data_IF_868158814247
#
_entry.id   IF_868158814247
#
_cell.length_a   1.000
_cell.length_b   1.000
_cell.length_c   1.000
_cell.angle_alpha   90.00
_cell.angle_beta   90.00
_cell.angle_gamma   90.00
#
_symmetry.space_group_name_H-M   'P 1'
#
loop_
_entity.id
_entity.type
_entity.pdbx_description
1 polymer ?
#
# COMPACT_ATOMS: atom_id res chain seq x y z
N UNK A 1 -7.46 -8.64 40.06
CA UNK A 1 -6.90 -9.72 38.38
C UNK A 1 -5.93 -8.32 38.38
N UNK A 2 -5.01 -7.99 38.71
CA UNK A 2 -3.51 -7.34 38.16
C UNK A 2 -3.23 -8.45 36.92
N UNK A 3 -3.68 -7.29 34.97
CA UNK A 3 -2.77 -8.04 34.33
C UNK A 3 -1.27 -7.21 34.37
N UNK A 4 -0.32 -8.15 34.63
CA UNK A 4 0.93 -7.76 34.85
C UNK A 4 1.40 -7.67 33.35
N UNK A 5 1.22 -5.96 32.81
CA UNK A 5 1.76 -6.02 31.60
C UNK A 5 2.99 -6.29 31.46
N UNK A 6 3.47 -7.48 31.06
CA UNK A 6 4.68 -7.28 30.56
C UNK A 6 4.93 -6.74 29.02
N UNK A 7 5.96 -5.85 29.64
CA UNK A 7 6.90 -4.58 28.38
C UNK A 7 7.37 -5.15 27.71
N UNK A 8 7.63 -6.45 27.59
CA UNK A 8 8.83 -6.89 26.35
C UNK A 8 8.21 -6.77 24.75
N UNK A 9 8.90 -6.44 24.13
CA UNK A 9 9.23 -6.01 22.99
C UNK A 9 8.53 -7.41 21.82
N UNK A 10 9.11 -8.86 22.76
CA UNK A 10 8.81 -10.01 21.88
C UNK A 10 7.55 -10.59 22.82
N UNK A 11 6.75 -9.99 24.44
CA UNK A 11 5.56 -10.62 24.32
C UNK A 11 4.87 -9.69 23.68
N UNK A 12 4.98 -8.63 23.55
CA UNK A 12 3.65 -7.83 22.58
C UNK A 12 3.97 -8.15 20.88
N UNK A 13 4.60 -8.65 20.21
CA UNK A 13 4.55 -9.16 19.34
C UNK A 13 3.98 -10.36 19.19
N UNK A 14 4.29 -11.20 19.76
CA UNK A 14 3.20 -12.14 20.09
C UNK A 14 1.77 -12.28 20.27
N UNK A 15 1.79 -11.35 21.28
CA UNK A 15 0.00 -10.93 21.40
C UNK A 15 -0.49 -10.33 20.17
N UNK A 16 0.29 -9.63 19.37
CA UNK A 16 -0.35 -9.22 18.19
C UNK A 16 -0.14 -10.09 17.47
N UNK A 17 0.67 -11.18 16.83
CA UNK A 17 0.48 -12.48 16.14
C UNK A 17 -0.62 -13.55 16.23
N UNK A 18 -0.97 -12.98 17.85
CA UNK A 18 -2.11 -14.32 18.28
C UNK A 18 -3.12 -13.82 17.75
N UNK A 19 -3.77 -12.28 17.80
CA UNK A 19 -4.67 -11.37 17.65
C UNK A 19 -5.21 -11.65 15.85
N UNK A 20 -3.69 -11.27 15.44
CA UNK A 20 -4.20 -11.74 13.55
C UNK A 20 -4.44 -13.40 13.30
N UNK A 21 -3.72 -14.38 13.92
CA UNK A 21 -4.36 -15.05 13.63
C UNK A 21 -5.82 -15.39 14.20
N UNK A 22 -6.25 -14.74 14.96
CA UNK A 22 -7.69 -14.89 15.70
C UNK A 22 -8.43 -14.38 15.10
N UNK A 23 -8.24 -13.10 13.83
CA UNK A 23 -9.30 -12.28 13.64
C UNK A 23 -9.21 -12.14 12.60
N UNK A 24 -8.33 -13.09 11.51
CA UNK A 24 -8.00 -12.70 10.43
C UNK A 24 -7.02 -11.40 9.75
N UNK A 25 -7.43 -10.27 10.88
CA UNK A 25 -6.68 -9.08 10.68
C UNK A 25 -5.19 -9.31 10.22
N UNK A 26 -4.65 -7.99 9.36
CA UNK A 26 -3.34 -8.17 9.94
C UNK A 26 -2.87 -6.55 10.19
N UNK A 27 -1.93 -6.03 10.49
CA UNK A 27 -1.43 -4.97 11.16
C UNK A 27 -0.13 -4.56 10.11
N UNK A 28 -0.10 -3.64 9.86
CA UNK A 28 0.95 -2.62 8.99
C UNK A 28 1.19 -1.54 9.50
N UNK A 29 2.70 -1.40 9.72
CA UNK A 29 3.56 -0.26 10.70
C UNK A 29 3.07 1.25 9.91
N UNK A 30 2.26 2.10 10.82
CA UNK A 30 1.81 3.34 10.32
C UNK A 30 3.19 4.54 10.24
N UNK A 31 3.56 4.10 12.15
CA UNK A 31 5.12 4.98 12.45
C UNK A 31 5.95 4.25 12.98
N UNK A 32 7.16 4.33 13.22
CA UNK A 32 7.89 3.50 13.79
C UNK A 32 9.00 4.73 14.05
N UNK A 33 9.58 5.23 15.64
CA UNK A 33 10.60 5.70 15.44
C UNK A 33 12.06 5.37 15.95
N UNK A 34 13.07 6.14 15.39
CA UNK A 34 14.53 5.67 14.98
C UNK A 34 14.63 4.47 16.14
N UNK A 35 14.42 4.79 17.50
CA UNK A 35 15.34 4.37 18.34
C UNK A 35 14.42 3.13 18.58
N UNK A 36 13.10 2.62 18.27
CA UNK A 36 12.15 1.49 18.68
C UNK A 36 12.84 0.47 18.36
N UNK A 37 12.60 -0.85 19.15
CA UNK A 37 14.22 -2.15 18.72
C UNK A 37 15.25 -2.28 19.55
N UNK A 38 15.99 -0.96 19.77
CA UNK A 38 17.10 -0.65 19.86
C UNK A 38 17.81 -1.22 21.39
N UNK A 39 18.77 -2.31 22.05
CA UNK A 39 18.76 -2.56 22.63
C UNK A 39 19.71 -1.73 23.70
N UNK A 40 21.01 -1.56 23.06
CA UNK A 40 22.17 -0.40 23.09
C UNK A 40 21.98 0.90 22.64
N UNK A 41 20.76 1.59 23.45
CA UNK A 41 21.20 3.36 22.86
C UNK A 41 21.68 3.88 24.40
N UNK A 42 22.45 4.71 24.02
CA UNK A 42 23.73 5.62 24.62
C UNK A 42 22.73 6.36 25.08
N UNK A 43 22.28 6.44 26.64
CA UNK A 43 21.96 7.04 27.79
C UNK A 43 22.63 9.04 27.72
N UNK A 44 24.31 8.84 27.38
CA UNK A 44 24.32 10.31 27.45
C UNK A 44 24.24 10.82 26.14
N UNK A 45 23.75 10.37 24.98
CA UNK A 45 23.80 11.54 24.00
C UNK A 45 22.56 11.92 23.66
N UNK A 46 21.47 11.43 24.40
CA UNK A 46 19.63 12.31 24.12
C UNK A 46 19.26 12.60 25.76
N UNK A 47 18.67 13.77 25.51
CA UNK A 47 17.63 14.35 27.18
C UNK A 47 16.81 13.66 26.79
N UNK A 48 16.60 12.75 27.95
CA UNK A 48 15.15 12.24 28.17
C UNK A 48 14.32 12.64 29.00
N UNK A 49 12.92 12.59 29.11
CA UNK A 49 12.42 13.23 30.28
C UNK A 49 11.78 11.95 30.55
N UNK A 50 12.42 11.74 32.30
CA UNK A 50 11.76 10.90 32.88
C UNK A 50 10.36 11.13 33.37
N UNK A 51 9.86 9.94 33.42
CA UNK A 51 8.56 10.19 33.71
C UNK A 51 7.47 9.53 34.69
N UNK A 52 6.85 9.45 35.36
CA UNK A 52 5.83 8.48 36.49
C UNK A 52 4.56 8.45 35.90
N UNK A 53 3.77 8.92 34.78
CA UNK A 53 2.89 8.40 34.30
C UNK A 53 2.90 9.17 32.40
N UNK A 54 1.97 8.69 31.67
CA UNK A 54 1.39 8.95 30.35
C UNK A 54 0.74 9.34 30.01
N UNK A 55 -0.06 10.24 31.05
CA UNK A 55 -1.98 10.38 30.50
C UNK A 55 -2.15 11.24 29.83
N UNK A 56 -1.09 11.96 28.57
CA UNK A 56 -1.71 12.90 27.95
C UNK A 56 -2.47 12.32 26.49
N UNK A 57 -3.11 13.35 25.79
CA UNK A 57 -4.06 13.02 24.80
C UNK A 57 -3.74 12.04 23.99
N UNK A 58 -2.72 12.06 23.70
CA UNK A 58 -1.96 11.20 22.45
C UNK A 58 -1.19 10.16 22.67
N UNK A 59 -1.54 9.87 24.24
CA UNK A 59 -0.98 8.40 25.01
C UNK A 59 -2.08 7.58 24.98
N UNK A 60 -2.00 6.21 23.72
CA UNK A 60 -2.44 5.54 23.71
C UNK A 60 -1.78 4.26 23.34
N UNK A 61 -1.99 3.29 24.18
CA UNK A 61 -2.79 3.47 25.58
C UNK A 61 -2.22 4.22 27.03
N UNK A 62 -2.69 5.21 27.61
CA UNK A 62 -2.29 5.79 28.81
C UNK A 62 -1.60 4.74 29.95
N UNK A 63 -0.28 5.49 30.29
CA UNK A 63 0.55 4.89 31.00
C UNK A 63 -0.06 5.01 32.96
N UNK A 64 -0.81 4.51 33.27
CA UNK A 64 -1.05 5.30 34.97
C UNK A 64 0.12 5.06 35.64
N UNK A 65 0.22 6.16 36.41
CA UNK A 65 1.01 6.03 37.78
C UNK A 65 0.93 4.88 38.34
N UNK A 66 2.20 4.53 38.79
CA UNK A 66 2.33 3.41 39.89
C UNK A 66 3.52 3.37 41.01
N UNK A 67 4.25 4.59 40.83
CA UNK A 67 5.39 4.88 41.36
C UNK A 67 6.58 4.53 40.99
N UNK A 68 6.71 3.94 39.67
CA UNK A 68 7.98 3.78 39.21
C UNK A 68 8.05 4.55 37.83
N UNK A 69 9.75 5.50 38.30
CA UNK A 69 9.52 6.22 36.91
C UNK A 69 10.17 5.22 35.76
N UNK A 70 9.69 5.81 34.52
CA UNK A 70 10.17 5.25 33.53
C UNK A 70 10.49 5.89 32.18
N UNK A 71 10.74 5.84 31.46
CA UNK A 71 11.33 6.13 29.67
C UNK A 71 10.85 5.54 28.87
N UNK A 72 10.23 6.61 27.99
CA UNK A 72 9.89 6.15 26.63
C UNK A 72 10.65 6.14 25.28
N UNK A 73 11.21 5.10 25.22
CA UNK A 73 12.73 5.23 24.08
C UNK A 73 12.18 5.13 22.92
N UNK A 74 11.31 4.91 22.77
CA UNK A 74 10.42 4.42 21.22
C UNK A 74 9.34 4.67 21.24
N UNK A 75 8.38 4.77 20.19
CA UNK A 75 6.91 4.27 19.86
C UNK A 75 6.96 4.03 18.25
N UNK A 76 6.57 2.25 17.96
CA UNK A 76 5.91 1.95 17.54
C UNK A 76 4.15 1.95 17.15
N UNK A 77 3.68 2.48 16.21
CA UNK A 77 2.24 2.71 15.81
C UNK A 77 1.81 1.79 14.63
N UNK A 78 0.77 0.92 15.20
CA UNK A 78 0.69 -0.37 13.78
C UNK A 78 -0.82 0.08 13.56
N UNK A 79 -1.13 -0.08 12.37
CA UNK A 79 -2.89 0.32 11.57
C UNK A 79 -3.29 -0.80 11.20
N UNK A 80 -4.41 -1.38 11.66
CA UNK A 80 -5.02 -2.62 10.57
C UNK A 80 -5.14 -2.90 9.50
N UNK A 81 -5.10 -3.02 8.43
CA UNK A 81 -5.16 -3.21 6.76
C UNK A 81 -6.94 -2.93 6.87
N UNK A 82 -8.01 -3.73 7.42
CA UNK A 82 -9.56 -3.39 7.62
C UNK A 82 -9.56 -1.88 7.96
N UNK A 83 -8.77 -1.40 9.04
CA UNK A 83 -9.22 0.18 8.99
C UNK A 83 -9.44 1.28 7.96
N UNK A 84 -8.96 2.54 8.42
CA UNK A 84 -9.27 3.20 7.31
C UNK A 84 -8.22 3.49 5.89
N UNK A 85 -8.86 3.45 4.91
CA UNK A 85 -8.45 3.48 3.95
C UNK A 85 -7.84 4.97 3.55
N UNK A 86 -6.37 4.86 3.76
CA UNK A 86 -5.62 6.56 3.48
C UNK A 86 -5.37 6.30 1.71
N UNK A 87 -5.55 5.30 1.40
CA UNK A 87 -5.43 5.73 0.07
C UNK A 87 -6.82 5.66 -0.92
N UNK A 88 -7.80 5.85 -0.44
CA UNK A 88 -9.47 5.71 -0.82
C UNK A 88 -8.99 7.09 -2.09
N UNK A 89 -8.71 8.26 -1.54
CA UNK A 89 -8.45 9.66 -2.47
C UNK A 89 -7.56 9.24 -3.95
N UNK A 90 -6.78 8.75 -4.08
CA UNK A 90 -5.09 8.18 -5.10
C UNK A 90 -6.30 7.22 -6.03
N UNK A 91 -7.33 6.21 -5.13
CA UNK A 91 -8.29 5.91 -6.21
C UNK A 91 -9.26 5.69 -6.74
N UNK A 92 -9.74 6.78 -6.10
CA UNK A 92 -10.74 7.63 -6.77
C UNK A 92 -9.93 8.78 -7.87
N UNK A 93 -9.23 9.25 -7.49
CA UNK A 93 -8.32 9.98 -8.83
C UNK A 93 -8.10 9.20 -9.64
N UNK A 94 -7.42 8.02 -9.78
CA UNK A 94 -7.02 7.33 -10.81
C UNK A 94 -8.40 6.20 -11.41
N UNK A 95 -9.50 6.13 -10.72
CA UNK A 95 -10.63 5.93 -11.10
C UNK A 95 -11.40 6.86 -12.18
N UNK A 96 -11.07 8.12 -11.80
CA UNK A 96 -11.40 9.40 -12.52
C UNK A 96 -10.49 9.49 -13.49
N UNK A 97 -9.34 9.23 -13.93
CA UNK A 97 -8.54 9.26 -14.94
C UNK A 97 -9.06 8.22 -16.09
N UNK A 98 -8.75 7.26 -15.46
CA UNK A 98 -9.62 5.88 -16.68
C UNK A 98 -10.50 6.24 -17.04
N UNK A 99 -11.89 6.64 -16.20
CA UNK A 99 -13.16 6.97 -16.85
C UNK A 99 -13.04 7.96 -18.38
N UNK A 100 -12.11 9.13 -17.67
CA UNK A 100 -12.10 9.84 -18.86
C UNK A 100 -11.05 9.27 -20.33
N UNK A 101 -10.03 8.60 -19.78
CA UNK A 101 -9.51 7.62 -21.00
C UNK A 101 -10.64 6.92 -21.67
N UNK A 102 -11.69 6.35 -21.14
CA UNK A 102 -12.88 5.36 -21.83
C UNK A 102 -14.02 6.41 -22.52
N UNK A 103 -14.26 7.81 -21.60
CA UNK A 103 -15.21 8.84 -22.47
C UNK A 103 -14.70 9.09 -23.89
N UNK A 104 -12.79 9.17 -23.73
CA UNK A 104 -12.00 9.62 -24.96
C UNK A 104 -12.19 9.29 -26.02
N UNK A 105 -12.67 7.88 -26.05
CA UNK A 105 -12.78 6.32 -26.60
C UNK A 105 -14.28 7.01 -27.67
N UNK A 106 -14.86 8.00 -28.10
CA UNK A 106 -15.29 8.82 -28.96
C UNK A 106 -14.46 8.57 -30.57
N UNK A 107 -15.45 8.57 -31.64
CA UNK A 107 -14.95 8.34 -32.73
C UNK A 107 -13.70 9.38 -33.14
N UNK A 108 -14.27 10.50 -32.99
CA UNK A 108 -13.20 11.90 -32.66
C UNK A 108 -11.77 11.63 -32.29
N UNK A 109 -12.17 10.98 -31.39
CA UNK A 109 -10.78 10.75 -30.23
C UNK A 109 -9.98 9.57 -30.53
N UNK A 110 -10.52 8.33 -31.61
CA UNK A 110 -9.95 7.16 -32.42
C UNK A 110 -8.93 8.29 -33.75
N UNK A 111 -10.26 8.85 -34.55
CA UNK A 111 -9.90 9.46 -35.88
C UNK A 111 -8.40 10.24 -35.42
N UNK A 112 -8.38 11.24 -34.14
CA UNK A 112 -7.13 11.75 -33.64
C UNK A 112 -6.04 11.01 -33.49
N UNK A 113 -6.10 9.98 -32.87
CA UNK A 113 -5.28 9.15 -32.34
C UNK A 113 -5.15 8.46 -33.62
N UNK A 114 -5.78 8.19 -35.22
CA UNK A 114 -4.87 7.49 -36.07
C UNK A 114 -4.32 8.59 -36.59
N UNK A 115 -4.61 9.52 -36.98
CA UNK A 115 -3.88 10.37 -37.46
C UNK A 115 -2.54 10.60 -36.68
N UNK A 116 -2.46 10.99 -36.18
CA UNK A 116 -1.28 10.86 -34.96
C UNK A 116 -0.29 9.85 -35.10
N UNK A 117 -0.55 8.61 -35.17
CA UNK A 117 0.43 7.46 -35.58
C UNK A 117 0.33 7.78 -36.99
N UNK A 118 -0.39 7.55 -37.94
CA UNK A 118 0.28 8.19 -39.39
C UNK A 118 1.36 8.98 -39.51
N UNK A 119 1.11 10.03 -39.00
CA UNK A 119 2.10 11.26 -38.73
C UNK A 119 3.81 10.74 -38.55
N UNK A 120 3.52 9.71 -37.16
CA UNK A 120 4.96 10.25 -36.78
C UNK A 120 5.05 8.80 -37.36
N UNK A 121 4.23 7.60 -37.99
CA UNK A 121 5.24 6.58 -39.16
C UNK A 121 5.80 7.83 -40.14
N UNK A 122 5.33 8.37 -40.93
CA UNK A 122 5.43 9.29 -41.53
C UNK A 122 6.74 9.56 -41.55
N UNK A 123 6.87 10.60 -40.36
CA UNK A 123 8.65 11.32 -40.11
C UNK A 123 9.50 10.19 -39.39
N UNK A 124 9.03 9.06 -39.04
CA UNK A 124 10.50 7.73 -39.36
C UNK A 124 10.65 7.95 -37.59
N UNK A 125 9.15 8.37 -36.66
CA UNK A 125 9.43 8.38 -34.97
C UNK A 125 9.37 7.61 -34.74
N UNK A 126 10.10 6.98 -33.39
CA UNK A 126 9.60 5.75 -32.67
C UNK A 126 8.12 5.83 -32.29
N UNK A 127 7.36 4.58 -32.64
CA UNK A 127 5.95 4.15 -32.52
C UNK A 127 5.88 2.82 -31.55
N UNK A 128 5.18 3.06 -30.33
CA UNK A 128 5.28 2.08 -29.52
C UNK A 128 3.58 1.40 -30.12
N UNK A 129 3.73 0.25 -30.57
CA UNK A 129 2.29 -0.01 -31.12
C UNK A 129 1.79 -1.91 -30.77
N UNK A 130 0.87 -2.04 -30.25
CA UNK A 130 0.43 -3.25 -30.16
C UNK A 130 0.42 -4.12 -31.16
N UNK A 131 1.61 -5.39 -31.95
CA UNK A 131 0.49 -6.11 -32.60
C UNK A 131 -0.25 -7.41 -32.16
N UNK A 132 -1.04 -7.12 -32.74
CA UNK A 132 -2.04 -8.17 -32.88
C UNK A 132 -2.44 -8.64 -34.19
N UNK A 133 -2.59 -9.92 -33.78
CA UNK A 133 -2.72 -11.01 -35.22
C UNK A 133 -3.39 -11.67 -35.09
N UNK A 134 -4.75 -11.59 -36.43
CA UNK A 134 -6.18 -12.13 -36.40
C UNK A 134 -6.14 -13.13 -37.16
N UNK A 135 -6.10 -14.50 -37.20
CA UNK A 135 -6.67 -15.46 -38.05
C UNK A 135 -8.05 -15.54 -38.27
N UNK A 136 -8.44 -15.09 -39.64
CA UNK A 136 -9.59 -15.81 -39.92
C UNK A 136 -9.68 -17.04 -40.50
N UNK A 137 -10.31 -18.09 -40.53
CA UNK A 137 -10.27 -19.76 -41.02
C UNK A 137 -11.69 -19.31 -41.29
N UNK A 138 -11.90 -19.90 -42.97
CA UNK A 138 -13.33 -19.22 -43.69
C UNK A 138 -13.94 -20.56 -43.36
N UNK A 139 -15.11 -20.65 -42.51
CA UNK A 139 -16.20 -21.77 -42.91
C UNK A 139 -16.04 -23.09 -41.81
N UNK A 140 -17.18 -23.92 -41.48
CA UNK A 140 -18.77 -24.04 -40.90
C UNK A 140 -19.26 -23.83 -39.84
N UNK A 141 -18.40 -23.88 -38.49
CA UNK A 141 -19.02 -24.22 -37.20
C UNK A 141 -18.94 -22.81 -35.93
N UNK A 142 -19.85 -22.32 -35.52
CA UNK A 142 -20.75 -21.36 -35.04
C UNK A 142 -19.85 -22.04 -33.67
N UNK A 143 -19.76 -20.95 -32.45
CA UNK A 143 -19.25 -20.97 -31.42
C UNK A 143 -17.92 -21.51 -30.77
N UNK A 144 -16.86 -21.60 -31.18
CA UNK A 144 -15.53 -21.69 -30.48
C UNK A 144 -14.88 -20.01 -30.52
N UNK A 145 -15.08 -19.47 -29.12
CA UNK A 145 -14.09 -18.62 -28.65
C UNK A 145 -12.85 -19.26 -28.48
N UNK A 146 -11.68 -19.16 -29.61
CA UNK A 146 -10.28 -19.14 -29.27
C UNK A 146 -9.51 -17.99 -29.14
N UNK A 147 -9.32 -17.35 -28.00
CA UNK A 147 -8.67 -16.23 -27.38
C UNK A 147 -8.35 -16.61 -26.51
N UNK A 148 -6.44 -16.57 -26.43
CA UNK A 148 -5.17 -16.15 -25.45
C UNK A 148 -4.19 -16.17 -26.57
N UNK A 149 -3.56 -14.80 -26.31
CA UNK A 149 -2.04 -14.57 -26.35
C UNK A 149 -1.33 -13.77 -25.21
N UNK A 150 -0.89 -14.36 -25.20
CA UNK A 150 0.44 -13.52 -23.57
C UNK A 150 1.66 -13.36 -23.93
N UNK A 151 1.86 -11.76 -24.36
CA UNK A 151 3.07 -11.16 -24.49
C UNK A 151 4.30 -11.64 -24.22
N UNK A 152 5.62 -10.99 -24.51
CA UNK A 152 6.20 -9.97 -25.30
C UNK A 152 7.33 -9.73 -25.84
N UNK A 153 8.18 -9.15 -26.69
CA UNK A 153 9.75 -9.26 -26.96
C UNK A 153 9.70 -8.01 -27.56
N UNK A 154 10.73 -7.39 -26.89
CA UNK A 154 11.03 -6.12 -26.62
C UNK A 154 12.47 -5.62 -27.41
N UNK A 155 12.92 -5.71 -28.79
CA UNK A 155 14.38 -5.34 -28.83
C UNK A 155 13.81 -3.83 -29.70
#
# INVERSE_FOLDING_TARGET
>A
MTTDILYDIFSVEKLINLHELETSTTYRILKSDKNFGKENIDLSENTFTIRYDDTQKDAVPPIPYDGVPFIIRGKKTLECHQGKDRSKKKKERAQLLRNKELEDNTRYGRERLSAKIHNAIDKEDDVAVQHVYLISVPDPHQNHFTGEIITREDI
#
